data_IF_279171439711
#
_entry.id   IF_279171439711
#
_cell.length_a   1.000
_cell.length_b   1.000
_cell.length_c   1.000
_cell.angle_alpha   90.00
_cell.angle_beta   90.00
_cell.angle_gamma   90.00
#
_symmetry.space_group_name_H-M   'P 1'
#
loop_
_entity.id
_entity.type
_entity.pdbx_description
1 polymer ?
#
# COMPACT_ATOMS: atom_id res chain seq x y z
N UNK A 1 -4.24 -13.47 -10.51
CA UNK A 1 -4.55 -11.79 -10.06
C UNK A 1 -4.47 -11.15 -11.42
N UNK A 2 -5.80 -10.28 -11.60
CA UNK A 2 -5.11 -9.45 -12.16
C UNK A 2 -4.92 -7.93 -11.53
N UNK A 3 -4.36 -7.44 -12.72
CA UNK A 3 -3.67 -5.89 -12.44
C UNK A 3 -5.19 -5.31 -11.87
N UNK A 4 -6.37 -4.84 -12.77
CA UNK A 4 -7.94 -4.33 -12.51
C UNK A 4 -8.20 -4.94 -11.13
N UNK A 5 -8.29 -5.73 -10.42
CA UNK A 5 -8.11 -6.45 -9.06
C UNK A 5 -7.58 -5.43 -8.17
N UNK A 6 -6.51 -5.65 -8.00
CA UNK A 6 -5.38 -4.98 -7.51
C UNK A 6 -5.48 -3.72 -7.36
N UNK A 7 -5.91 -2.74 -8.20
CA UNK A 7 -6.22 -1.47 -8.66
C UNK A 7 -7.81 -0.97 -7.94
N UNK A 8 -8.38 -1.89 -7.93
CA UNK A 8 -9.97 -1.56 -7.48
C UNK A 8 -9.65 -1.79 -5.70
N UNK A 9 -8.91 -2.38 -5.61
CA UNK A 9 -9.16 -2.85 -3.89
C UNK A 9 -7.99 -1.91 -3.47
N UNK A 10 -7.21 -1.12 -4.58
CA UNK A 10 -6.85 -0.06 -3.74
C UNK A 10 -7.15 1.25 -3.37
N UNK A 11 -8.42 1.46 -4.32
CA UNK A 11 -9.34 2.61 -4.50
C UNK A 11 -10.62 1.92 -3.56
N UNK A 12 -10.62 0.58 -3.23
CA UNK A 12 -11.88 0.62 -2.16
C UNK A 12 -11.12 0.93 -0.98
N UNK A 13 -10.25 0.11 -0.69
CA UNK A 13 -9.54 0.14 0.87
C UNK A 13 -8.83 1.51 1.21
N UNK A 14 -8.39 2.35 0.04
CA UNK A 14 -7.42 3.36 0.43
C UNK A 14 -7.95 4.73 -0.54
N UNK A 15 -9.24 4.92 -0.17
CA UNK A 15 -10.05 6.11 -0.81
C UNK A 15 -9.05 7.67 -0.75
N UNK A 16 -8.57 7.61 0.31
CA UNK A 16 -7.92 8.79 0.46
C UNK A 16 -6.30 9.31 0.04
N UNK A 17 -5.88 7.95 -0.05
CA UNK A 17 -4.78 7.82 -0.85
C UNK A 17 -4.62 8.53 -2.31
N UNK A 18 -3.08 9.59 -2.63
CA UNK A 18 -3.21 9.64 -4.45
C UNK A 18 -3.51 8.51 -5.00
N UNK A 19 -4.66 8.65 -5.28
CA UNK A 19 -4.87 7.22 -6.51
C UNK A 19 -4.21 7.59 -7.83
N UNK A 20 -4.37 6.47 -8.75
CA UNK A 20 -3.76 6.54 -10.20
C UNK A 20 -5.48 7.00 -11.26
N UNK A 21 -5.35 7.62 -11.63
CA UNK A 21 -6.52 8.26 -12.97
C UNK A 21 -6.69 7.03 -13.77
N UNK A 22 -5.78 6.58 -14.43
CA UNK A 22 -5.49 4.95 -15.31
C UNK A 22 -4.57 4.04 -14.76
N UNK A 23 -4.58 2.65 -15.54
CA UNK A 23 -3.78 1.86 -15.47
C UNK A 23 -2.82 1.60 -16.53
N UNK A 24 -1.45 2.29 -16.37
CA UNK A 24 -1.01 2.26 -17.69
C UNK A 24 0.29 0.96 -17.22
N UNK A 25 1.29 0.65 -18.67
CA UNK A 25 1.72 -0.88 -18.60
C UNK A 25 2.52 -0.93 -17.20
N UNK A 26 3.26 0.74 -17.02
CA UNK A 26 4.15 0.80 -15.98
C UNK A 26 3.87 0.06 -14.50
N UNK A 27 2.07 0.88 -14.35
CA UNK A 27 1.42 0.33 -13.03
C UNK A 27 1.53 -1.08 -12.94
N UNK A 28 1.03 -1.43 -14.15
CA UNK A 28 0.73 -3.15 -14.09
C UNK A 28 1.87 -3.66 -14.13
N UNK A 29 3.05 -3.38 -14.61
CA UNK A 29 4.33 -3.95 -13.97
C UNK A 29 4.56 -3.86 -12.56
N UNK A 30 4.69 -2.22 -11.76
CA UNK A 30 4.55 -2.35 -10.61
C UNK A 30 3.71 -3.21 -9.99
N UNK A 31 2.65 -3.79 -10.35
CA UNK A 31 1.43 -4.50 -9.54
C UNK A 31 2.16 -5.77 -9.51
N UNK A 32 2.96 -6.31 -10.76
CA UNK A 32 2.71 -7.95 -10.71
C UNK A 32 4.35 -7.44 -10.14
N UNK A 33 5.09 -7.10 -9.88
CA UNK A 33 6.68 -7.08 -9.62
C UNK A 33 5.92 -6.95 -7.98
N UNK A 34 5.27 -5.96 -7.66
CA UNK A 34 4.80 -5.75 -5.79
C UNK A 34 4.42 -7.47 -5.35
N UNK A 35 3.50 -7.91 -6.39
CA UNK A 35 2.76 -9.19 -6.19
C UNK A 35 3.62 -10.43 -6.20
N UNK A 36 4.80 -10.80 -7.14
CA UNK A 36 5.99 -11.40 -6.89
C UNK A 36 6.84 -11.12 -5.58
N UNK A 37 7.42 -9.82 -4.97
CA UNK A 37 7.82 -10.27 -3.80
C UNK A 37 6.83 -10.33 -2.29
N UNK A 38 6.48 -9.70 -2.57
CA UNK A 38 5.00 -9.71 -1.29
C UNK A 38 4.44 -11.42 -1.33
N UNK A 39 4.40 -12.29 -2.17
CA UNK A 39 3.94 -13.17 -2.45
C UNK A 39 5.28 -14.26 -1.45
N UNK A 40 6.47 -14.30 -1.90
CA UNK A 40 8.02 -14.67 -0.76
C UNK A 40 7.80 -14.06 0.65
N UNK A 41 7.26 -12.84 0.75
CA UNK A 41 7.30 -12.17 1.84
C UNK A 41 5.98 -13.17 2.87
N UNK A 42 5.07 -13.21 1.94
CA UNK A 42 3.57 -13.79 2.96
C UNK A 42 4.01 -15.40 3.29
N UNK A 43 4.93 -16.24 1.86
CA UNK A 43 5.31 -17.47 2.50
C UNK A 43 5.60 -17.73 3.52
N UNK A 44 6.91 -16.52 3.77
CA UNK A 44 7.69 -17.11 4.96
C UNK A 44 7.19 -15.91 6.33
N UNK A 45 6.28 -15.24 6.17
CA UNK A 45 5.48 -14.58 7.18
C UNK A 45 4.23 -15.41 7.95
N UNK A 46 3.40 -15.89 6.78
CA UNK A 46 2.12 -16.38 6.97
C UNK A 46 1.52 -17.64 6.96
N UNK A 47 3.06 -18.21 5.91
CA UNK A 47 3.00 -19.92 5.67
C UNK A 47 2.33 -19.96 4.37
N UNK A 48 1.59 -19.56 3.60
CA UNK A 48 0.87 -19.22 2.50
C UNK A 48 1.30 -18.05 1.89
N UNK A 49 1.05 -17.97 0.90
CA UNK A 49 0.71 -16.76 -0.48
C UNK A 49 0.54 -15.90 -0.44
N UNK A 50 0.46 -14.98 -0.71
CA UNK A 50 -0.59 -13.66 -0.68
C UNK A 50 -1.64 -13.82 -1.99
N UNK A 51 -2.73 -14.03 -1.59
CA UNK A 51 -4.16 -13.87 -2.54
C UNK A 51 -4.29 -12.67 -1.78
N UNK A 52 -5.91 -12.42 -2.53
CA UNK A 52 -6.75 -10.62 -2.59
C UNK A 52 -7.09 -10.54 -1.65
N UNK A 53 -7.03 -11.71 -0.53
CA UNK A 53 -7.53 -11.34 0.86
C UNK A 53 -6.99 -10.44 1.81
N UNK A 54 -5.71 -10.97 1.67
CA UNK A 54 -4.20 -10.76 2.37
C UNK A 54 -3.91 -9.62 1.98
N UNK A 55 -4.04 -9.47 0.30
CA UNK A 55 -3.86 -8.23 -0.07
C UNK A 55 -4.75 -7.23 0.74
N UNK A 56 -6.47 -7.43 0.34
CA UNK A 56 -7.23 -6.59 1.47
C UNK A 56 -6.91 -6.01 2.72
N UNK A 57 -6.75 -7.10 3.31
CA UNK A 57 -6.15 -7.05 5.22
C UNK A 57 -5.14 -5.83 5.05
N UNK A 58 -3.84 -6.45 3.81
CA UNK A 58 -2.59 -5.34 4.35
C UNK A 58 -3.13 -3.73 4.11
N UNK A 59 -4.23 -3.45 3.18
CA UNK A 59 -4.24 -2.14 3.07
C UNK A 59 -5.28 -1.42 4.14
N UNK A 60 -6.64 -2.71 4.43
CA UNK A 60 -7.21 -2.22 5.73
C UNK A 60 -6.06 -1.58 6.42
N UNK A 61 -5.46 -2.84 7.15
CA UNK A 61 -4.32 -2.25 8.45
C UNK A 61 -3.83 -0.88 8.33
N UNK A 62 -3.29 -0.71 6.88
CA UNK A 62 -2.53 1.05 6.79
C UNK A 62 -4.12 1.85 7.18
N UNK A 63 -5.21 1.01 6.88
CA UNK A 63 -6.54 2.36 6.97
C UNK A 63 -6.94 2.78 8.30
N UNK A 64 -6.53 1.86 8.80
CA UNK A 64 -6.91 2.01 10.16
C UNK A 64 -5.53 2.47 11.55
N UNK A 65 -4.30 2.15 11.29
CA UNK A 65 -3.15 2.03 12.14
C UNK A 65 -2.11 2.98 11.39
N UNK A 66 -2.15 3.28 9.90
CA UNK A 66 -1.23 3.91 9.49
C UNK A 66 -1.56 5.26 8.84
N UNK A 67 -3.06 6.27 9.59
CA UNK A 67 -3.84 6.99 9.13
C UNK A 67 -2.35 8.08 8.73
N UNK A 68 -1.14 8.55 8.98
CA UNK A 68 -0.18 9.87 8.91
C UNK A 68 -0.16 9.70 7.25
N UNK A 69 -0.24 8.28 6.44
CA UNK A 69 0.33 7.91 5.48
C UNK A 69 -1.26 8.28 4.47
N UNK A 70 -1.95 8.70 4.66
CA UNK A 70 -3.76 9.06 3.79
C UNK A 70 -3.47 10.48 3.78
N UNK A 71 -3.02 11.02 5.14
CA UNK A 71 -3.33 12.64 5.42
C UNK A 71 -2.32 14.01 4.59
N UNK A 72 -2.72 14.62 4.41
CA UNK A 72 -2.47 16.29 4.63
C UNK A 72 -1.81 16.71 5.66
N UNK A 73 -0.81 16.46 6.22
CA UNK A 73 -0.28 16.83 7.12
C UNK A 73 0.69 18.27 6.97
N UNK A 74 0.31 19.64 8.04
CA UNK A 74 1.40 20.73 7.95
C UNK A 74 2.42 20.59 8.73
N UNK A 75 4.07 20.68 8.04
CA UNK A 75 4.99 20.03 8.48
C UNK A 75 5.36 21.63 9.36
N UNK A 76 5.33 21.93 10.59
CA UNK A 76 4.74 23.35 11.40
C UNK A 76 6.80 23.72 11.19
N UNK A 77 7.68 22.87 11.03
CA UNK A 77 8.91 23.21 10.69
C UNK A 77 9.61 23.87 9.58
N UNK A 78 9.42 23.50 8.45
CA UNK A 78 9.29 23.67 7.34
C UNK A 78 8.52 24.41 6.32
N UNK A 79 7.68 24.48 6.97
CA UNK A 79 6.20 25.38 6.17
C UNK A 79 5.37 24.59 5.23
N UNK A 80 6.17 23.25 4.67
CA UNK A 80 5.41 22.52 3.83
C UNK A 80 4.77 21.73 4.49
N UNK A 81 3.27 20.83 3.37
CA UNK A 81 2.76 19.74 3.91
C UNK A 81 3.06 18.88 3.48
N UNK A 82 2.69 17.97 4.49
CA UNK A 82 3.64 16.29 4.15
C UNK A 82 2.17 16.34 3.54
N UNK A 83 2.06 15.39 1.88
CA UNK A 83 1.06 14.85 1.35
C UNK A 83 0.86 13.41 1.22
N UNK A 84 -0.52 13.74 1.67
CA UNK A 84 -0.78 11.51 1.55
C UNK A 84 -0.12 10.70 0.07
N UNK A 85 -0.17 9.66 0.74
CA UNK A 85 1.00 8.83 -0.66
C UNK A 85 0.58 8.28 -1.34
N UNK A 86 1.08 8.01 -2.01
CA UNK A 86 0.13 7.45 -3.88
C UNK A 86 0.05 5.78 -3.65
N UNK A 87 -0.23 5.55 -4.61
CA UNK A 87 -0.44 4.00 -4.44
C UNK A 87 0.59 3.38 -5.21
N UNK A 88 1.61 3.81 -5.76
CA UNK A 88 2.70 3.22 -5.58
C UNK A 88 3.48 2.99 -4.47
N UNK A 89 3.57 3.70 -3.41
CA UNK A 89 3.84 3.57 -2.26
C UNK A 89 3.41 1.99 -1.57
N UNK A 90 2.43 1.82 -1.46
CA UNK A 90 1.58 0.98 -0.89
C UNK A 90 2.04 -0.45 -1.71
N UNK A 91 2.72 -0.45 -3.21
CA UNK A 91 2.71 -1.16 -3.82
C UNK A 91 4.42 -1.35 -3.85
N UNK A 92 5.18 -1.58 -2.65
CA UNK A 92 6.86 -1.92 -2.89
C UNK A 92 6.56 -2.46 -1.38
N UNK A 93 7.50 -3.34 -1.71
CA UNK A 93 8.30 -4.53 -0.54
C UNK A 93 8.45 -4.10 0.65
N UNK A 94 9.43 -3.60 0.69
CA UNK A 94 9.81 -2.04 1.88
C UNK A 94 8.91 -1.57 2.66
N UNK A 95 7.50 -0.81 2.14
CA UNK A 95 6.45 -0.77 2.82
C UNK A 95 5.47 -1.52 3.03
N UNK A 96 5.55 -2.67 2.59
CA UNK A 96 4.66 -4.00 2.87
C UNK A 96 5.25 -4.55 4.00
N UNK A 97 6.72 -4.97 4.41
CA UNK A 97 7.18 -5.42 5.39
C UNK A 97 7.66 -4.62 6.57
N UNK A 98 7.18 -3.77 6.46
CA UNK A 98 7.56 -2.33 7.46
C UNK A 98 6.09 -2.36 8.17
N UNK A 99 4.94 -2.01 7.31
CA UNK A 99 3.38 -2.31 7.62
C UNK A 99 3.25 -3.39 8.32
N UNK A 100 3.35 -4.84 7.94
CA UNK A 100 3.39 -5.94 8.78
C UNK A 100 4.23 -6.00 10.13
N UNK A 101 5.57 -5.31 10.43
CA UNK A 101 6.43 -4.93 11.21
C UNK A 101 5.47 -4.20 12.29
N UNK A 102 4.57 -2.98 12.13
CA UNK A 102 4.48 -2.14 12.86
C UNK A 102 5.44 -0.72 12.82
N UNK A 103 6.09 -0.75 12.22
CA UNK A 103 7.22 0.32 11.93
C UNK A 103 6.52 1.67 11.37
N UNK A 104 5.13 1.40 10.29
CA UNK A 104 4.43 2.79 10.09
C UNK A 104 3.03 2.97 11.16
N UNK A 105 3.24 2.18 11.78
CA UNK A 105 1.99 2.31 13.21
C UNK A 105 2.10 3.99 13.06
N UNK A 106 1.02 4.94 13.40
CA UNK A 106 0.14 5.82 14.14
C UNK A 106 0.55 6.14 15.97
N UNK A 107 1.67 5.88 16.08
CA UNK A 107 2.35 6.04 17.78
C UNK A 107 2.49 7.70 17.73
#
# INVERSE_FOLDING_TARGET
MSCDEVWQCLKDELPEARGWRCLTDERRNLIRTFWGKANKIARNLDGKPMDMDGFRSYLRYIAQNCRWMLEDRPDQKSGKTWRRMKFDKFLTEKLYIEVREGDRDDR
#
